data_IF_922234660103
#
_entry.id   IF_922234660103
#
_cell.length_a   1.000
_cell.length_b   1.000
_cell.length_c   1.000
_cell.angle_alpha   90.00
_cell.angle_beta   90.00
_cell.angle_gamma   90.00
#
_symmetry.space_group_name_H-M   'P 1'
#
loop_
_entity.id
_entity.type
_entity.pdbx_description
1 polymer ?
#
# COMPACT_ATOMS: atom_id res chain seq x y z
N UNK A 1 22.47 1.92 -6.73
CA UNK A 1 21.83 0.58 -6.51
C UNK A 1 21.35 0.63 -4.74
N UNK A 2 20.36 0.82 -4.62
CA UNK A 2 19.41 0.30 -2.97
C UNK A 2 20.97 -0.48 -2.37
N UNK A 3 21.27 0.05 -1.14
CA UNK A 3 21.72 -0.80 0.06
C UNK A 3 20.83 -1.64 0.43
N UNK A 4 20.87 -2.87 -0.07
CA UNK A 4 20.00 -3.87 0.54
C UNK A 4 20.37 -4.23 2.16
N UNK A 5 19.67 -4.53 2.88
CA UNK A 5 20.27 -5.02 4.16
C UNK A 5 19.80 -6.26 4.03
N UNK A 6 20.80 -7.32 3.93
CA UNK A 6 20.79 -8.27 4.39
C UNK A 6 20.59 -8.47 5.63
N UNK A 7 20.13 -10.43 5.58
CA UNK A 7 19.87 -10.81 6.98
C UNK A 7 19.10 -10.48 7.81
N UNK A 8 18.42 -9.54 7.61
CA UNK A 8 17.26 -9.02 8.76
C UNK A 8 16.28 -10.08 8.67
N UNK A 9 15.89 -10.20 10.61
CA UNK A 9 14.57 -10.89 10.79
C UNK A 9 13.42 -10.47 9.94
N UNK A 10 12.39 -11.13 9.80
CA UNK A 10 11.33 -10.91 9.38
C UNK A 10 9.97 -10.09 10.70
N UNK A 11 9.82 -8.88 10.56
CA UNK A 11 9.67 -8.49 11.59
C UNK A 11 8.35 -7.13 10.82
N UNK A 12 7.06 -7.26 11.57
CA UNK A 12 6.15 -6.22 11.17
C UNK A 12 5.77 -5.08 12.19
N UNK A 13 6.27 -3.92 11.43
CA UNK A 13 5.72 -2.75 12.49
C UNK A 13 4.51 -1.65 12.12
N UNK A 14 4.14 -1.49 13.28
CA UNK A 14 2.78 -0.40 13.12
C UNK A 14 3.14 0.64 12.57
N UNK A 15 2.29 1.41 11.56
CA UNK A 15 2.71 3.00 11.26
C UNK A 15 1.37 3.54 12.14
N UNK A 16 1.58 5.26 11.61
CA UNK A 16 0.95 6.35 12.44
C UNK A 16 -0.61 6.20 11.62
N UNK A 17 -0.83 5.43 10.70
CA UNK A 17 -2.00 5.23 10.16
C UNK A 17 -2.61 3.93 10.93
N UNK A 18 -3.84 3.91 10.85
CA UNK A 18 -4.28 2.19 11.21
C UNK A 18 -4.04 1.20 10.70
N UNK A 19 -3.63 0.08 10.35
CA UNK A 19 -3.47 -1.05 9.61
C UNK A 19 -2.83 -1.08 8.84
N UNK A 20 -1.93 -0.16 8.73
CA UNK A 20 -0.72 0.52 7.47
C UNK A 20 0.70 -0.18 8.47
N UNK A 21 0.95 -1.46 7.88
CA UNK A 21 1.96 -1.92 8.64
C UNK A 21 3.49 -2.12 7.37
N UNK A 22 4.33 -1.62 7.97
CA UNK A 22 5.97 -1.78 7.36
C UNK A 22 6.33 -2.90 8.20
N UNK A 23 7.14 -3.98 7.05
CA UNK A 23 7.10 -5.30 6.79
C UNK A 23 8.94 -5.43 6.81
N UNK A 24 9.62 -5.89 7.51
CA UNK A 24 11.34 -6.32 6.98
C UNK A 24 11.23 -7.51 6.69
N UNK A 25 11.75 -7.62 5.59
CA UNK A 25 11.95 -9.24 4.64
C UNK A 25 13.55 -9.81 4.85
N UNK A 26 13.50 -10.67 5.27
CA UNK A 26 14.42 -11.42 5.19
C UNK A 26 15.67 -11.41 3.64
N UNK A 27 16.32 -11.09 3.26
CA UNK A 27 17.24 -10.89 2.45
C UNK A 27 18.23 -11.94 1.96
N UNK A 28 18.42 -12.81 1.77
CA UNK A 28 19.93 -13.67 1.74
C UNK A 28 20.61 -13.44 0.82
N UNK A 29 22.05 -12.84 0.58
CA UNK A 29 23.06 -12.92 -0.32
C UNK A 29 23.86 -13.98 -0.78
N UNK A 30 23.99 -14.25 -1.72
CA UNK A 30 25.49 -15.06 -2.39
C UNK A 30 26.28 -14.63 -4.05
N UNK A 31 26.95 -15.46 -4.26
CA UNK A 31 27.91 -14.96 -4.97
C UNK A 31 26.87 -15.15 -6.65
N UNK A 32 25.40 -15.77 -7.01
CA UNK A 32 24.79 -15.40 -7.58
C UNK A 32 23.75 -14.26 -7.88
N UNK A 33 24.16 -14.00 -6.63
CA UNK A 33 22.70 -12.23 -6.57
C UNK A 33 22.26 -12.75 -4.94
N UNK A 34 20.67 -12.34 -5.06
CA UNK A 34 19.90 -12.40 -3.65
C UNK A 34 18.53 -13.10 -4.05
N UNK A 35 18.02 -13.68 -2.56
CA UNK A 35 16.71 -14.77 -2.64
C UNK A 35 16.02 -13.76 -1.55
N UNK A 36 14.86 -13.73 -1.61
CA UNK A 36 13.76 -13.71 -0.14
C UNK A 36 12.53 -14.32 -0.55
N UNK A 37 11.85 -14.57 0.55
CA UNK A 37 10.66 -15.16 0.49
C UNK A 37 10.14 -13.47 0.68
N UNK A 38 8.94 -13.40 -0.44
CA UNK A 38 8.46 -12.34 -0.58
C UNK A 38 6.80 -12.12 -0.09
N UNK A 39 6.23 -13.07 0.11
CA UNK A 39 5.69 -13.17 0.76
C UNK A 39 5.05 -14.96 1.36
N UNK A 40 4.72 -15.30 2.70
CA UNK A 40 4.38 -16.58 3.13
C UNK A 40 3.36 -16.18 4.38
N UNK A 41 1.81 -16.47 3.53
CA UNK A 41 0.44 -16.35 4.47
C UNK A 41 0.82 -16.71 5.71
N UNK A 42 1.35 -17.76 6.14
CA UNK A 42 1.20 -18.60 7.32
C UNK A 42 2.00 -17.25 8.53
N UNK A 43 3.60 -17.17 8.06
CA UNK A 43 4.24 -16.06 8.64
C UNK A 43 3.67 -14.89 8.98
N UNK A 44 3.31 -14.25 7.99
CA UNK A 44 2.64 -12.96 8.14
C UNK A 44 1.73 -12.74 8.65
N UNK A 45 0.27 -13.93 9.20
CA UNK A 45 -0.71 -13.70 9.73
C UNK A 45 0.08 -13.95 11.53
N UNK A 46 0.72 -14.90 11.11
CA UNK A 46 1.54 -15.25 12.54
C UNK A 46 2.11 -13.89 13.54
N UNK A 47 2.31 -12.63 12.28
CA UNK A 47 3.08 -11.44 12.41
C UNK A 47 2.21 -10.76 12.76
N UNK A 48 0.77 -11.06 12.67
CA UNK A 48 -0.31 -9.91 12.88
C UNK A 48 -0.65 -9.37 11.64
N UNK A 49 0.10 -9.16 10.48
CA UNK A 49 -0.61 -9.11 9.28
C UNK A 49 -2.30 -9.74 8.65
N UNK A 50 -3.31 -9.23 8.64
CA UNK A 50 -4.71 -9.84 8.14
C UNK A 50 -4.44 -10.87 6.88
N UNK A 51 -5.46 -11.66 7.53
CA UNK A 51 -5.24 -12.43 6.90
C UNK A 51 -5.53 -12.49 4.82
N UNK A 52 -4.65 -11.77 4.37
CA UNK A 52 -4.77 -11.28 3.18
C UNK A 52 -5.13 -12.81 1.83
N UNK A 53 -5.71 -13.14 1.71
CA UNK A 53 -6.23 -14.22 0.34
C UNK A 53 -5.66 -13.31 -0.77
N UNK A 54 -4.80 -13.53 -1.25
CA UNK A 54 -4.04 -13.31 -2.28
C UNK A 54 -4.80 -13.76 -4.02
N UNK A 55 -5.61 -13.49 -4.33
CA UNK A 55 -6.40 -13.74 -5.84
C UNK A 55 -5.32 -12.81 -7.03
N UNK A 56 -4.85 -12.07 -6.63
CA UNK A 56 -3.72 -11.27 -8.15
C UNK A 56 -2.59 -10.80 -7.49
N UNK A 57 -1.73 -11.06 -8.35
CA UNK A 57 -0.23 -10.34 -8.15
C UNK A 57 -0.20 -9.38 -9.85
N UNK A 58 0.23 -8.33 -9.69
CA UNK A 58 0.99 -7.49 -9.80
C UNK A 58 2.26 -6.55 -10.22
N UNK A 59 2.93 -6.05 -11.45
CA UNK A 59 4.07 -5.57 -11.47
C UNK A 59 3.95 -4.27 -12.08
N UNK A 60 4.46 -3.47 -11.92
CA UNK A 60 4.68 -2.26 -12.51
C UNK A 60 6.20 -2.05 -12.54
N UNK A 61 6.49 -1.82 -13.67
CA UNK A 61 7.93 -1.55 -14.03
C UNK A 61 8.14 -0.35 -14.50
N UNK A 62 9.39 0.34 -14.02
CA UNK A 62 9.27 1.57 -13.97
C UNK A 62 11.15 1.78 -14.73
N UNK A 63 11.07 2.66 -16.43
CA UNK A 63 11.88 2.47 -17.03
C UNK A 63 13.09 3.57 -16.43
N UNK A 64 13.14 4.83 -15.94
CA UNK A 64 13.38 6.05 -15.45
C UNK A 64 12.98 5.92 -13.73
N UNK A 65 14.16 6.43 -13.23
CA UNK A 65 14.13 7.43 -11.98
C UNK A 65 13.04 8.04 -12.25
N UNK A 66 12.51 8.40 -11.26
CA UNK A 66 11.32 9.58 -10.93
C UNK A 66 10.10 9.80 -11.53
N UNK A 67 9.79 8.40 -12.08
CA UNK A 67 8.52 7.88 -12.48
C UNK A 67 7.64 7.82 -11.14
N UNK A 68 6.70 8.16 -11.23
CA UNK A 68 5.85 8.66 -9.77
C UNK A 68 4.13 8.13 -10.33
N UNK A 69 3.81 7.29 -9.68
CA UNK A 69 1.93 7.09 -9.77
C UNK A 69 1.71 7.33 -8.29
N UNK A 70 0.07 7.48 -8.79
CA UNK A 70 -0.92 7.59 -7.75
C UNK A 70 -1.03 8.75 -6.98
N UNK A 71 -1.96 9.69 -6.57
CA UNK A 71 -2.37 8.79 -5.34
C UNK A 71 -3.51 7.31 -5.08
N UNK A 72 -3.76 6.43 -5.51
CA UNK A 72 -4.64 5.50 -5.56
C UNK A 72 -5.08 4.62 -4.00
N UNK A 73 -6.58 5.17 -3.32
CA UNK A 73 -6.96 4.27 -2.49
C UNK A 73 -7.98 3.50 -3.26
N UNK A 74 -7.41 2.39 -3.40
CA UNK A 74 -8.56 1.08 -3.95
C UNK A 74 -9.53 0.33 -2.76
N UNK A 75 -10.36 -0.76 -3.45
CA UNK A 75 -11.52 -1.16 -2.16
C UNK A 75 -11.22 -2.48 -1.67
N UNK A 76 -9.60 -2.88 -2.17
CA UNK A 76 -8.71 -4.05 -1.45
C UNK A 76 -8.05 -3.98 -0.78
N UNK A 77 -7.35 -4.69 0.09
CA UNK A 77 -6.07 -4.85 0.76
C UNK A 77 -4.72 -5.17 0.04
N UNK A 78 -3.36 -4.93 -0.30
CA UNK A 78 -2.38 -4.74 -0.80
C UNK A 78 -1.30 -5.46 -0.07
N UNK A 79 -0.39 -6.55 -0.36
CA UNK A 79 0.83 -6.63 0.62
C UNK A 79 2.12 -5.84 -0.65
N UNK A 80 2.94 -4.89 -0.49
CA UNK A 80 3.23 -4.14 -1.48
C UNK A 80 5.35 -4.69 -1.43
N UNK A 81 5.46 -4.84 -2.28
CA UNK A 81 6.90 -4.83 -2.35
C UNK A 81 8.07 -4.30 -3.30
N UNK A 82 9.21 -4.39 -3.33
CA UNK A 82 9.94 -4.29 -4.28
C UNK A 82 11.11 -5.40 -4.92
N UNK A 83 10.85 -5.80 -6.08
CA UNK A 83 11.70 -6.84 -7.16
C UNK A 83 13.25 -6.43 -7.32
N UNK A 84 13.20 -4.74 -7.94
CA UNK A 84 14.26 -4.27 -8.07
C UNK A 84 14.46 -2.89 -8.12
N UNK A 85 15.55 -2.10 -7.36
CA UNK A 85 15.75 -0.76 -7.06
C UNK A 85 14.94 -0.76 -5.95
N UNK A 86 14.67 0.50 -6.05
CA UNK A 86 14.15 1.19 -4.68
C UNK A 86 12.70 2.45 -5.09
N UNK A 87 12.35 2.47 -4.29
CA UNK A 87 10.45 3.65 -4.10
C UNK A 87 11.27 4.43 -3.07
N UNK A 88 10.76 5.60 -3.17
CA UNK A 88 10.00 6.46 -1.91
C UNK A 88 8.31 6.17 -2.21
N UNK A 89 7.65 6.11 -1.10
CA UNK A 89 6.90 5.13 -0.87
C UNK A 89 6.10 6.72 -0.19
N UNK A 90 4.90 6.82 -0.29
CA UNK A 90 3.63 7.64 0.26
C UNK A 90 2.51 7.23 0.38
N UNK A 91 1.52 6.92 1.68
CA UNK A 91 0.38 6.48 2.06
C UNK A 91 -0.36 7.58 2.44
N UNK A 92 -1.18 7.67 1.95
CA UNK A 92 -2.60 8.48 2.89
C UNK A 92 -3.44 8.10 3.41
N UNK A 93 -4.01 8.18 4.30
CA UNK A 93 -5.57 7.60 5.13
C UNK A 93 -6.70 8.55 4.38
N UNK A 94 -7.54 7.85 3.89
CA UNK A 94 -8.68 8.18 2.46
C UNK A 94 -9.99 7.69 2.94
N UNK A 95 -10.15 7.05 3.98
CA UNK A 95 -11.27 6.34 4.85
C UNK A 95 -12.23 6.91 5.30
N UNK A 96 -13.27 6.79 5.03
CA UNK A 96 -14.38 7.94 5.59
C UNK A 96 -14.36 7.29 6.95
N UNK A 97 -14.51 8.91 8.17
CA UNK A 97 -14.65 8.48 9.88
C UNK A 97 -13.54 7.79 9.94
N UNK A 98 -12.29 7.73 9.85
CA UNK A 98 -10.95 7.37 9.61
C UNK A 98 -10.43 8.58 10.90
N UNK A 99 -10.31 8.25 12.53
CA UNK A 99 -9.77 9.24 13.19
C UNK A 99 -7.96 9.79 12.66
N UNK A 100 -7.73 9.15 11.50
CA UNK A 100 -6.02 9.35 10.83
C UNK A 100 -6.60 10.11 9.27
N UNK A 101 -7.94 10.45 9.18
CA UNK A 101 -8.03 10.93 7.33
C UNK A 101 -7.21 11.94 7.55
N UNK A 102 -6.70 12.19 5.96
CA UNK A 102 -5.18 12.72 5.89
C UNK A 102 -4.19 12.50 6.09
N UNK A 103 -4.07 11.88 7.13
CA UNK A 103 -2.66 11.58 7.48
C UNK A 103 -1.62 10.95 6.43
N UNK A 104 -0.09 11.72 6.41
CA UNK A 104 0.30 10.73 5.36
C UNK A 104 1.76 10.17 6.37
N UNK A 105 1.92 8.58 5.53
CA UNK A 105 3.45 8.04 5.89
C UNK A 105 4.31 7.82 5.01
N UNK A 106 5.57 7.94 5.45
CA UNK A 106 6.58 7.95 3.92
C UNK A 106 7.55 6.94 4.29
N UNK A 107 8.07 6.21 3.57
CA UNK A 107 9.09 5.25 3.86
C UNK A 107 9.72 5.34 2.46
N UNK A 108 10.83 4.57 2.01
CA UNK A 108 11.59 3.85 0.96
C UNK A 108 11.66 2.53 1.59
N UNK A 109 11.53 2.24 0.20
CA UNK A 109 11.06 0.63 0.08
C UNK A 109 11.89 0.07 -0.84
N UNK A 110 12.62 -0.89 -0.27
CA UNK A 110 13.99 -1.52 -1.09
C UNK A 110 13.44 -2.62 -1.25
N UNK A 111 14.15 -4.28 -1.58
CA UNK A 111 14.15 -5.23 -1.78
C UNK A 111 14.30 -5.79 -0.21
N UNK A 112 14.63 -5.64 0.83
CA UNK A 112 14.55 -5.78 2.23
C UNK A 112 13.53 -5.49 2.75
N UNK A 113 12.56 -4.39 2.24
CA UNK A 113 10.69 -3.81 2.91
C UNK A 113 10.18 -4.03 2.11
N UNK A 114 8.56 -4.14 2.68
CA UNK A 114 7.62 -4.82 2.19
C UNK A 114 6.77 -3.71 2.71
N UNK A 115 5.53 -3.32 2.64
CA UNK A 115 4.07 -2.36 3.49
C UNK A 115 2.93 -3.50 3.01
N UNK A 116 1.46 -3.25 4.32
CA UNK A 116 0.72 -4.00 3.77
C UNK A 116 -0.08 -2.79 3.96
N UNK A 117 -1.11 -2.49 3.17
CA UNK A 117 -2.16 -1.40 2.80
C UNK A 117 -3.41 -1.68 2.87
N UNK A 118 -3.90 -1.22 4.05
CA UNK A 118 -5.39 -1.83 3.84
C UNK A 118 -6.01 -1.27 2.85
N UNK A 119 -7.05 -1.61 2.65
CA UNK A 119 -8.38 -0.63 2.16
C UNK A 119 -8.40 0.41 2.21
N UNK A 120 -8.26 1.13 1.40
CA UNK A 120 -9.09 2.60 1.52
C UNK A 120 -7.77 3.45 1.93
N UNK A 121 -6.53 2.98 2.49
CA UNK A 121 -5.34 4.02 2.18
C UNK A 121 -4.71 4.16 0.96
N UNK A 122 -4.76 4.93 0.70
CA UNK A 122 -4.12 5.53 -0.22
C UNK A 122 -2.60 5.31 -0.86
N UNK A 123 -2.01 4.52 -1.67
CA UNK A 123 -0.95 4.13 -2.39
C UNK A 123 -0.40 4.82 -3.47
N UNK A 124 1.30 5.53 -3.47
CA UNK A 124 1.77 6.36 -4.37
C UNK A 124 3.24 5.75 -3.79
N UNK A 125 4.01 5.72 -4.94
CA UNK A 125 5.32 5.63 -5.19
C UNK A 125 5.91 6.49 -6.09
N UNK A 126 7.26 7.03 -5.82
CA UNK A 126 8.75 7.54 -6.62
C UNK A 126 9.56 7.04 -7.25
N UNK A 127 9.83 6.20 -8.24
CA UNK A 127 11.10 5.39 -8.50
C UNK A 127 12.22 6.28 -8.29
N UNK A 128 13.44 5.40 -7.55
CA UNK A 128 14.10 6.12 -6.98
C UNK A 128 15.90 5.62 -7.76
N UNK A 129 15.46 4.72 -8.74
CA UNK A 129 16.68 4.06 -9.69
C UNK A 129 16.04 3.74 -11.02
N UNK A 130 16.71 3.76 -11.81
CA UNK A 130 16.38 3.02 -12.95
C UNK A 130 15.83 1.82 -13.07
N UNK A 131 14.88 1.14 -13.92
CA UNK A 131 14.60 -0.26 -14.35
C UNK A 131 13.85 -0.88 -12.47
N UNK A 132 13.31 -0.15 -12.13
CA UNK A 132 12.79 -0.48 -10.38
C UNK A 132 11.09 -1.36 -10.86
N UNK A 133 11.35 -2.40 -10.02
CA UNK A 133 10.00 -3.19 -10.38
C UNK A 133 9.51 -3.10 -8.94
N UNK A 134 8.16 -2.53 -8.91
CA UNK A 134 7.26 -2.51 -8.00
C UNK A 134 6.09 -3.85 -8.19
N UNK A 135 5.80 -4.35 -6.67
CA UNK A 135 5.20 -5.30 -7.37
C UNK A 135 4.50 -5.31 -5.89
N UNK A 136 2.96 -6.14 -6.06
CA UNK A 136 2.02 -5.95 -4.91
C UNK A 136 0.82 -6.90 -5.44
N UNK A 137 0.41 -7.70 -4.34
CA UNK A 137 -0.17 -9.04 -4.36
C UNK A 137 -1.70 -8.18 -3.94
N UNK A 138 -3.07 -8.60 -3.86
CA UNK A 138 -4.00 -8.11 -4.00
C UNK A 138 -5.04 -9.16 -3.10
N UNK A 139 -6.17 -8.93 -2.41
CA UNK A 139 -7.21 -10.16 -1.80
C UNK A 139 -8.48 -10.36 -2.86
N UNK A 140 -8.20 -9.31 -4.33
CA UNK A 140 -9.38 -8.86 -5.37
C UNK A 140 -8.37 -8.53 -6.25
N UNK A 141 -9.76 -8.80 -7.51
CA UNK A 141 -9.29 -9.06 -9.09
C UNK A 141 -10.07 -7.68 -9.67
N UNK A 142 -8.74 -7.08 -9.89
CA UNK A 142 -9.19 -5.80 -10.54
C UNK A 142 -10.06 -5.82 -11.89
N UNK A 143 -10.94 -4.75 -11.99
CA UNK A 143 -12.05 -4.76 -12.97
C UNK A 143 -12.48 -3.36 -13.28
N UNK A 144 -12.57 -2.82 -14.31
CA UNK A 144 -13.00 -1.28 -14.55
C UNK A 144 -13.99 -0.96 -13.82
N UNK A 145 -15.60 -1.85 -13.40
CA UNK A 145 -16.10 -1.18 -12.49
C UNK A 145 -15.62 -1.28 -10.79
N UNK A 146 -14.94 -1.95 -10.69
CA UNK A 146 -14.32 -1.45 -9.27
C UNK A 146 -13.57 -0.86 -9.55
N UNK A 147 -12.49 -0.14 -10.41
CA UNK A 147 -11.94 1.46 -10.84
C UNK A 147 -12.99 2.26 -10.35
N UNK A 148 -14.24 2.60 -10.80
CA UNK A 148 -15.32 3.22 -10.31
C UNK A 148 -15.26 3.73 -8.70
N UNK A 149 -15.04 2.96 -7.89
CA UNK A 149 -14.77 2.86 -6.22
C UNK A 149 -13.68 3.62 -5.81
N UNK A 150 -12.66 3.96 -6.64
CA UNK A 150 -11.60 4.08 -5.98
C UNK A 150 -11.54 5.54 -5.48
N UNK A 151 -10.86 6.00 -4.57
CA UNK A 151 -10.79 7.48 -4.24
C UNK A 151 -9.25 7.61 -4.34
N UNK A 152 -9.33 8.84 -5.27
CA UNK A 152 -7.73 9.07 -5.49
C UNK A 152 -7.85 10.45 -4.79
N UNK A 153 -6.06 11.48 -4.74
CA UNK A 153 -5.80 12.46 -4.74
C UNK A 153 -4.98 12.85 -5.06
N UNK A 154 -4.77 13.99 -5.14
CA UNK A 154 -3.89 14.83 -5.82
C UNK A 154 -2.20 14.62 -5.17
N UNK A 155 -0.95 14.06 -5.79
CA UNK A 155 0.38 13.90 -5.50
C UNK A 155 0.91 15.04 -5.06
N UNK A 156 0.29 16.14 -5.63
CA UNK A 156 0.87 17.96 -5.57
C UNK A 156 0.01 18.35 -4.28
N UNK A 157 -0.74 17.87 -3.60
CA UNK A 157 -1.66 18.51 -2.97
C UNK A 157 -0.92 18.90 -1.64
N UNK A 158 -0.84 20.62 -0.91
CA UNK A 158 0.07 21.45 -0.24
C UNK A 158 -0.38 20.31 1.02
N UNK A 159 -2.00 20.12 1.42
CA UNK A 159 -2.29 19.35 2.41
C UNK A 159 -1.52 18.57 2.89
N UNK A 160 -1.38 17.44 2.24
CA UNK A 160 -0.47 16.39 2.40
C UNK A 160 1.02 16.64 2.74
N UNK A 161 1.23 17.81 2.21
CA UNK A 161 3.50 18.34 2.48
C UNK A 161 4.05 16.94 1.91
N UNK A 162 3.67 16.09 1.14
CA UNK A 162 4.53 15.25 0.93
C UNK A 162 5.92 15.76 0.06
N UNK A 163 6.84 15.61 0.49
CA UNK A 163 8.14 15.96 0.26
C UNK A 163 8.93 14.83 -0.72
N UNK A 164 8.77 14.77 -2.10
CA UNK A 164 9.30 13.52 -3.10
C UNK A 164 10.75 14.48 -3.18
N UNK A 165 11.19 13.23 -3.28
CA UNK A 165 12.81 13.57 -3.55
C UNK A 165 13.28 13.98 -4.93
N UNK A 166 12.23 13.67 -5.74
CA UNK A 166 12.24 14.27 -7.20
C UNK A 166 11.11 14.99 -7.15
N UNK A 167 11.65 16.50 -7.88
CA UNK A 167 10.47 17.39 -7.81
C UNK A 167 9.37 16.97 -8.53
N UNK A 168 7.87 17.31 -8.61
CA UNK A 168 7.07 16.56 -9.33
C UNK A 168 7.14 17.27 -10.82
N UNK A 169 7.61 18.86 -10.79
CA UNK A 169 7.94 19.08 -12.32
C UNK A 169 8.93 18.44 -12.45
N UNK A 170 9.81 17.82 -12.51
CA UNK A 170 11.27 17.08 -12.76
C UNK A 170 10.70 15.42 -13.00
N UNK A 171 9.35 15.30 -12.61
CA UNK A 171 8.96 13.55 -12.33
C UNK A 171 8.53 13.39 -13.96
N UNK A 172 8.60 12.05 -13.85
CA UNK A 172 7.48 11.29 -14.79
C UNK A 172 6.13 10.78 -14.75
N UNK A 173 5.21 11.46 -14.76
CA UNK A 173 3.39 11.36 -14.10
C UNK A 173 2.86 11.14 -15.02
N UNK A 174 1.59 10.59 -14.74
CA UNK A 174 0.51 10.84 -15.60
C UNK A 174 -0.42 11.80 -15.87
N UNK A 175 -0.52 12.19 -16.87
CA UNK A 175 -1.87 13.27 -16.73
C UNK A 175 -3.19 13.09 -16.09
N UNK A 176 -3.78 11.95 -16.06
CA UNK A 176 -4.51 11.43 -14.74
C UNK A 176 -4.01 11.73 -13.78
N UNK A 177 -2.85 11.01 -13.04
CA UNK A 177 -2.47 11.70 -11.28
C UNK A 177 -2.32 12.86 -11.50
N UNK A 178 -1.89 13.75 -12.16
CA UNK A 178 -1.59 15.02 -12.11
C UNK A 178 -2.95 16.00 -12.00
N UNK A 179 -4.27 15.44 -12.11
CA UNK A 179 -5.40 15.89 -12.44
C UNK A 179 -6.84 15.19 -11.51
N UNK A 180 -5.97 14.67 -10.23
CA UNK A 180 -6.61 14.15 -8.89
C UNK A 180 -7.31 14.91 -8.26
N UNK A 181 -8.44 14.69 -7.32
CA UNK A 181 -8.88 16.27 -6.72
C UNK A 181 -7.92 16.42 -5.19
N UNK A 182 -7.87 17.20 -4.80
CA UNK A 182 -6.96 17.90 -3.81
C UNK A 182 -7.52 17.32 -2.52
N UNK A 183 -7.24 17.14 -1.29
CA UNK A 183 -8.17 16.35 -0.34
C UNK A 183 -8.93 16.75 0.59
N UNK A 184 -9.43 17.99 0.33
CA UNK A 184 -10.65 19.10 0.88
C UNK A 184 -12.24 18.74 -0.24
N UNK A 185 -11.91 18.02 -1.69
CA UNK A 185 -12.66 17.88 -2.38
C UNK A 185 -12.53 16.36 -3.05
N UNK A 186 -12.13 15.57 -2.09
CA UNK A 186 -12.05 13.91 -1.93
C UNK A 186 -13.22 13.16 -1.57
N UNK A 187 -13.91 12.46 -2.24
CA UNK A 187 -15.07 11.40 -1.36
C UNK A 187 -13.88 10.35 -0.55
N UNK A 188 -14.24 10.56 0.49
CA UNK A 188 -13.69 9.55 1.62
C UNK A 188 -14.31 8.04 1.22
N UNK A 189 -12.97 6.89 0.93
CA UNK A 189 -13.43 5.84 0.77
C UNK A 189 -14.71 4.87 2.05
N UNK A 190 -15.96 5.02 1.38
CA UNK A 190 -16.77 4.73 2.78
C UNK A 190 -16.51 2.82 3.56
N UNK A 191 -16.43 2.76 4.43
CA UNK A 191 -16.48 1.38 5.38
C UNK A 191 -16.99 0.33 4.44
N UNK A 192 -16.64 -1.16 4.74
CA UNK A 192 -17.08 -2.10 4.22
C UNK A 192 -18.37 -2.30 5.14
N UNK A 193 -19.49 -2.81 4.53
CA UNK A 193 -20.67 -2.95 5.30
C UNK A 193 -20.83 -4.46 5.48
N UNK A 194 -21.36 -5.03 6.08
CA UNK A 194 -21.75 -6.28 6.37
C UNK A 194 -22.67 -6.31 6.70
N UNK A 195 -23.73 -6.92 6.17
CA UNK A 195 -25.47 -7.18 6.81
C UNK A 195 -25.42 -8.57 7.29
N UNK A 196 -25.58 -9.24 8.64
CA UNK A 196 -25.66 -9.80 9.81
C UNK A 196 -26.89 -10.01 10.09
N UNK A 197 -28.07 -11.27 8.66
CA UNK A 197 -29.00 -11.70 9.02
C UNK A 197 -28.81 -12.47 10.50
N UNK A 198 -30.34 -13.05 10.81
CA UNK A 198 -30.51 -13.41 12.47
C UNK A 198 -29.52 -13.04 13.49
N UNK A 199 -29.61 -11.81 13.66
CA UNK A 199 -29.00 -10.85 14.27
C UNK A 199 -29.08 -11.04 15.82
N UNK A 200 -30.22 -11.58 16.38
CA UNK A 200 -30.73 -12.23 17.36
C UNK A 200 -30.64 -13.16 17.94
N UNK A 201 -29.81 -14.23 17.24
CA UNK A 201 -29.32 -15.50 17.40
C UNK A 201 -28.04 -15.97 18.30
N UNK A 202 -27.93 -16.66 18.51
CA UNK A 202 -26.64 -17.33 19.08
C UNK A 202 -25.15 -16.82 17.84
N UNK A 203 -25.21 -17.24 16.92
CA UNK A 203 -24.43 -16.67 15.96
C UNK A 203 -24.41 -15.02 15.60
N UNK A 204 -25.36 -14.27 15.56
CA UNK A 204 -25.86 -13.10 14.93
C UNK A 204 -25.32 -12.32 16.66
N UNK A 205 -25.42 -12.58 17.79
CA UNK A 205 -24.32 -11.90 19.35
C UNK A 205 -23.15 -11.92 18.79
N UNK A 206 -22.41 -13.45 18.84
CA UNK A 206 -21.18 -13.32 18.88
C UNK A 206 -20.74 -12.78 17.82
N UNK A 207 -20.90 -12.70 16.31
CA UNK A 207 -20.85 -11.30 16.01
C UNK A 207 -20.67 -10.15 16.26
N UNK A 208 -22.05 -9.67 16.81
CA UNK A 208 -21.64 -8.56 17.64
C UNK A 208 -20.97 -7.92 18.28
N UNK A 209 -20.51 -9.17 19.04
CA UNK A 209 -18.99 -8.78 20.23
C UNK A 209 -17.60 -9.11 19.69
N UNK A 210 -17.60 -9.49 18.80
CA UNK A 210 -16.34 -9.53 18.01
C UNK A 210 -16.57 -8.15 16.82
N UNK A 211 -17.17 -7.26 16.72
CA UNK A 211 -17.15 -5.94 15.74
C UNK A 211 -17.84 -4.68 16.97
N UNK A 212 -17.48 -5.09 17.82
CA UNK A 212 -17.47 -3.67 19.07
C UNK A 212 -15.95 -3.64 19.67
#
# INVERSE_FOLDING_TARGET
MADIAFEKDLKVTETGIGGLRVVDLAVHGDSRGWFKENWQRAKMCALGIPDLRVVQNNISYNDNRGVTRGIHAEPWDKFISVARGSVFGAWVDLREGSATFGKVYTTVLDPSKAIYVPRGVGNSFQALEDGTAYTYLVDAHWSLELKRTYTFVNLADPELAIEWPIPLDKATVSEADLNHPHLKDVVPMAPRRTLVTGCDGQLGHAVRELVR
#
